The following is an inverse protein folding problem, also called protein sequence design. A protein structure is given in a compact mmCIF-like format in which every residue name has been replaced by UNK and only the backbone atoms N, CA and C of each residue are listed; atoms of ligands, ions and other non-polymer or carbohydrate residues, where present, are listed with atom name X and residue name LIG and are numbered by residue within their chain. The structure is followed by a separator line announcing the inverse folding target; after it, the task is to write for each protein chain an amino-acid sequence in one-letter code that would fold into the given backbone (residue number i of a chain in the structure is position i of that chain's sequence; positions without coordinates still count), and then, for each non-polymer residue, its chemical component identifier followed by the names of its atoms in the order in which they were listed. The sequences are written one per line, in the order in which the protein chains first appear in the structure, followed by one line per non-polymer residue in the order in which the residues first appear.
data_IF_082643562350
#
_entry.id   IF_082643562350
#
_cell.length_a   1.000
_cell.length_b   1.000
_cell.length_c   1.000
_cell.angle_alpha   90.00
_cell.angle_beta   90.00
_cell.angle_gamma   90.00
#
_symmetry.space_group_name_H-M   'P 1'
#
loop_
_entity.id
_entity.type
_entity.pdbx_description
1 polymer ?
#
# COMPACT_ATOMS: atom_id res chain seq x y z
N UNK A 1 3.96 4.75 -25.61
CA UNK A 1 4.08 4.04 -26.39
C UNK A 1 2.96 2.93 -25.68
N UNK A 2 1.75 2.72 -26.09
CA UNK A 2 0.34 1.75 -25.75
C UNK A 2 0.09 1.09 -26.19
N UNK A 3 0.09 -0.44 -25.87
CA UNK A 3 -0.82 -1.60 -26.93
C UNK A 3 -1.66 -1.80 -26.85
N UNK A 4 -2.36 -1.13 -27.57
CA UNK A 4 -4.17 -1.19 -27.70
C UNK A 4 -4.51 -2.18 -28.62
N UNK A 5 -5.70 -3.27 -28.34
CA UNK A 5 -5.69 -4.29 -29.43
C UNK A 5 -4.68 -4.57 -30.28
N UNK A 6 -3.64 -5.15 -29.51
CA UNK A 6 -2.28 -6.04 -30.53
C UNK A 6 -1.58 -4.33 -31.40
N UNK A 7 -2.31 -3.12 -31.35
CA UNK A 7 -1.35 -2.09 -32.18
C UNK A 7 -0.92 -1.51 -31.20
N UNK A 8 0.62 -1.10 -31.49
CA UNK A 8 1.27 0.00 -31.17
C UNK A 8 0.48 1.65 -31.67
N UNK A 9 0.43 2.63 -30.43
CA UNK A 9 -0.37 3.68 -30.53
C UNK A 9 0.48 4.79 -29.30
N UNK A 10 0.75 5.99 -30.26
CA UNK A 10 1.64 6.85 -29.60
C UNK A 10 -0.08 8.16 -28.78
N UNK A 11 0.18 8.70 -27.09
CA UNK A 11 -1.03 9.14 -27.28
C UNK A 11 -0.19 10.46 -27.30
N UNK A 12 -1.04 11.07 -27.86
CA UNK A 12 -0.29 12.62 -27.46
C UNK A 12 -1.07 13.52 -26.53
N UNK A 13 -0.53 13.42 -25.11
CA UNK A 13 -0.41 13.91 -23.99
C UNK A 13 0.40 14.79 -23.45
N UNK A 14 -0.11 15.83 -22.74
CA UNK A 14 0.94 16.78 -22.00
C UNK A 14 1.77 16.05 -20.92
N UNK A 15 0.95 15.19 -20.19
CA UNK A 15 0.71 14.92 -18.96
C UNK A 15 0.25 12.99 -18.68
N UNK A 16 1.38 11.79 -17.64
CA UNK A 16 1.04 10.84 -17.69
C UNK A 16 0.86 10.81 -16.29
N UNK A 17 -0.29 10.16 -15.70
CA UNK A 17 -0.71 9.86 -13.65
C UNK A 17 -0.63 8.70 -14.06
N UNK A 18 0.75 8.10 -13.16
CA UNK A 18 0.59 6.54 -12.89
C UNK A 18 -0.26 6.24 -11.76
N UNK A 19 -1.10 5.34 -12.40
CA UNK A 19 -2.13 4.93 -10.90
C UNK A 19 -1.56 3.57 -11.00
N UNK A 20 -0.79 2.58 -10.79
CA UNK A 20 0.12 1.68 -10.67
C UNK A 20 0.04 0.93 -9.59
N UNK A 21 -0.91 1.06 -8.18
CA UNK A 21 -1.24 0.38 -7.35
C UNK A 21 -0.58 1.50 -5.77
N UNK A 22 -0.26 0.32 -5.16
CA UNK A 22 0.25 0.96 -3.90
C UNK A 22 1.18 -0.56 -2.68
N UNK A 23 2.39 0.29 -2.54
CA UNK A 23 3.42 -0.58 -1.85
C UNK A 23 3.38 -0.47 -0.49
N UNK A 24 4.09 -1.58 0.98
CA UNK A 24 3.62 -1.50 1.98
C UNK A 24 4.57 -0.50 2.34
N UNK A 25 4.48 0.54 3.30
CA UNK A 25 5.59 1.29 4.05
C UNK A 25 6.10 0.75 5.38
N UNK A 26 7.04 -0.06 5.35
CA UNK A 26 7.35 -0.32 6.28
C UNK A 26 8.77 -0.02 7.14
N UNK A 27 9.39 1.19 6.85
CA UNK A 27 10.72 1.58 7.04
C UNK A 27 10.62 1.47 8.99
N UNK A 28 10.01 2.40 9.08
CA UNK A 28 9.61 2.51 10.51
C UNK A 28 9.74 1.36 11.55
N UNK A 29 8.87 0.44 11.26
CA UNK A 29 8.75 -0.77 11.42
C UNK A 29 9.69 -1.78 11.90
N UNK A 30 10.44 -1.58 10.70
CA UNK A 30 12.11 -2.53 10.76
C UNK A 30 12.86 -2.19 11.52
N UNK A 31 12.83 -0.83 11.49
CA UNK A 31 13.71 0.23 12.58
C UNK A 31 13.58 -0.45 13.75
N UNK A 32 12.21 0.09 14.24
CA UNK A 32 12.17 -0.65 15.56
C UNK A 32 11.97 -1.73 16.35
N UNK A 33 11.48 -2.81 15.19
CA UNK A 33 11.61 -4.31 15.38
C UNK A 33 12.84 -4.68 15.50
N UNK A 34 13.85 -4.50 14.91
CA UNK A 34 15.73 -4.38 15.13
C UNK A 34 15.89 -3.86 16.27
N UNK A 35 15.60 -2.95 16.84
CA UNK A 35 15.79 -2.37 17.94
C UNK A 35 15.05 -3.20 19.16
N UNK A 36 14.70 -4.34 19.08
CA UNK A 36 13.66 -5.29 19.62
C UNK A 36 12.36 -4.50 20.57
N UNK A 37 11.88 -3.30 20.14
CA UNK A 37 10.64 -2.44 20.58
C UNK A 37 9.70 -3.62 19.97
N UNK A 38 8.52 -3.85 21.18
CA UNK A 38 7.17 -4.62 20.86
C UNK A 38 6.54 -3.30 19.38
N UNK A 39 6.04 -3.90 18.81
CA UNK A 39 5.70 -3.14 17.87
C UNK A 39 4.44 -3.63 17.09
N UNK A 40 2.91 -3.39 16.54
CA UNK A 40 2.69 -4.03 15.83
C UNK A 40 2.33 -3.09 14.21
N UNK A 41 1.93 -4.21 13.26
CA UNK A 41 1.79 -3.48 11.90
C UNK A 41 -0.18 -3.75 11.57
N UNK A 42 -0.52 -2.58 11.49
CA UNK A 42 -2.19 -2.58 10.76
C UNK A 42 -1.91 -1.56 9.57
N UNK A 43 -3.29 -1.96 9.34
CA UNK A 43 -3.59 -1.06 7.78
C UNK A 43 -2.18 -1.26 6.38
N UNK A 44 -2.49 0.12 5.96
CA UNK A 44 -1.64 -0.20 4.42
C UNK A 44 -0.29 -0.39 4.62
N UNK A 45 0.32 0.16 5.56
CA UNK A 45 1.95 -0.63 6.22
C UNK A 45 1.55 -1.84 6.22
N UNK A 46 0.53 -2.43 6.81
CA UNK A 46 0.90 -4.20 7.06
C UNK A 46 0.43 -4.74 5.31
N UNK A 47 -0.31 -4.45 4.81
CA UNK A 47 -1.31 -4.47 3.39
C UNK A 47 -1.45 -3.79 2.31
N UNK A 48 -0.74 -2.98 1.54
CA UNK A 48 -1.01 -1.64 0.80
C UNK A 48 -2.26 -2.28 -0.85
N UNK A 49 -1.85 -3.57 -1.59
CA UNK A 49 -2.65 -3.86 -2.56
C UNK A 49 -3.59 -3.77 -2.26
N UNK A 50 -5.10 -3.12 -3.06
CA UNK A 50 -6.53 -3.59 -2.39
C UNK A 50 -6.67 -3.09 -0.84
N UNK A 51 -6.19 -2.72 -0.38
CA UNK A 51 -6.72 -2.12 1.01
C UNK A 51 -7.95 -1.00 0.88
N UNK A 52 -8.85 -1.39 1.44
CA UNK A 52 -9.84 0.09 1.83
C UNK A 52 -9.60 0.51 3.24
N UNK A 53 -10.59 1.78 3.15
CA UNK A 53 -10.57 2.27 4.57
C UNK A 53 -10.79 1.17 5.89
N UNK A 54 -11.92 0.86 5.19
CA UNK A 54 -12.55 -0.59 6.67
C UNK A 54 -11.53 -1.38 6.91
N UNK A 55 -11.06 -1.91 5.85
CA UNK A 55 -10.40 -3.10 6.44
C UNK A 55 -8.91 -2.59 7.25
N UNK A 56 -8.66 -1.30 7.00
CA UNK A 56 -8.05 -0.56 8.13
C UNK A 56 -8.25 -0.32 9.68
N UNK A 57 -9.57 -0.10 9.72
CA UNK A 57 -9.98 -0.16 10.56
C UNK A 57 -10.30 -1.41 11.60
N UNK A 58 -10.48 -1.91 11.12
CA UNK A 58 -11.10 -3.30 11.68
C UNK A 58 -9.92 -4.01 12.02
N UNK A 59 -8.93 -3.87 11.73
CA UNK A 59 -7.47 -4.44 12.15
C UNK A 59 -7.11 -3.52 12.93
N UNK A 60 -7.17 -2.42 12.95
CA UNK A 60 -6.88 -1.43 13.98
C UNK A 60 -7.84 -2.12 15.57
N UNK A 61 -9.16 -1.86 15.20
CA UNK A 61 -10.07 -2.05 16.41
C UNK A 61 -9.78 -3.51 16.78
N UNK A 62 -9.74 -4.55 16.29
CA UNK A 62 -8.85 -5.88 16.94
C UNK A 62 -8.07 -6.07 17.72
N UNK A 63 -6.82 -5.70 17.21
CA UNK A 63 -5.39 -5.49 17.69
C UNK A 63 -6.13 -4.07 19.24
N UNK A 64 -6.53 -3.32 18.85
CA UNK A 64 -6.55 -2.81 20.29
C UNK A 64 -7.79 -3.45 21.58
N UNK A 65 -8.58 -3.86 20.79
CA UNK A 65 -9.15 -5.13 22.21
C UNK A 65 -8.69 -6.54 22.45
N UNK A 66 -7.33 -6.63 21.67
CA UNK A 66 -6.41 -7.51 22.70
C UNK A 66 -5.65 -6.98 23.28
N UNK A 67 -5.02 -5.94 23.17
CA UNK A 67 -4.25 -5.31 24.22
C UNK A 67 -4.37 -4.90 25.45
#
# INVERSE_FOLDING_TARGET
HLKLRDKLEVLDVDHIVICAGQTPCQELYEGLKQKGVNVHLIGGAFKALGLDAKAAIDQAARLAATL
#
